data_IF_327450662026
#
_entry.id   IF_327450662026
#
_cell.length_a   1.000
_cell.length_b   1.000
_cell.length_c   1.000
_cell.angle_alpha   90.00
_cell.angle_beta   90.00
_cell.angle_gamma   90.00
#
_symmetry.space_group_name_H-M   'P 1'
#
loop_
_entity.id
_entity.type
_entity.pdbx_description
1 polymer ?
#
# COMPACT_ATOMS: atom_id res chain seq x y z
N UNK A 1 9.30 6.72 3.50
CA UNK A 1 9.07 5.42 3.25
C UNK A 1 7.12 5.35 4.07
N UNK A 2 6.53 4.07 3.29
CA UNK A 2 5.44 3.92 3.75
C UNK A 2 5.36 2.73 3.73
N UNK A 3 5.05 1.71 5.32
CA UNK A 3 4.49 0.76 5.07
C UNK A 3 3.18 0.11 5.07
N UNK A 4 2.70 -0.68 4.45
CA UNK A 4 1.52 -1.49 4.34
C UNK A 4 1.38 -2.74 5.25
N UNK A 5 0.06 -2.45 6.24
CA UNK A 5 -0.08 -4.00 7.40
C UNK A 5 1.02 -4.50 8.20
N UNK A 6 1.13 -5.60 8.48
CA UNK A 6 2.42 -6.42 8.71
C UNK A 6 3.72 -5.86 8.30
N UNK A 7 3.99 -5.00 7.54
CA UNK A 7 5.37 -4.84 6.70
C UNK A 7 6.16 -3.51 7.84
N UNK A 8 5.06 -3.21 8.92
CA UNK A 8 5.64 -1.96 9.58
C UNK A 8 6.82 -2.87 11.01
N UNK A 9 6.20 -4.22 10.91
CA UNK A 9 6.67 -5.22 11.93
C UNK A 9 8.40 -5.34 11.70
N UNK A 10 8.60 -5.53 10.11
CA UNK A 10 9.62 -5.07 9.11
C UNK A 10 10.52 -3.65 9.36
N UNK A 11 10.45 -2.69 9.25
CA UNK A 11 10.44 -1.34 9.03
C UNK A 11 9.83 -0.38 10.35
N UNK A 12 10.47 -0.89 11.33
CA UNK A 12 9.63 0.49 12.13
C UNK A 12 10.09 1.73 12.18
N UNK A 13 11.05 1.90 11.53
CA UNK A 13 11.43 3.16 11.57
C UNK A 13 11.02 3.98 9.83
N UNK A 14 10.43 3.45 9.54
CA UNK A 14 9.36 4.14 8.47
C UNK A 14 8.52 5.45 9.10
N UNK A 15 8.54 6.44 7.92
CA UNK A 15 7.12 7.68 8.07
C UNK A 15 6.27 7.17 8.74
N UNK A 16 4.99 6.55 7.67
CA UNK A 16 4.04 6.25 7.32
C UNK A 16 3.56 5.22 7.65
N UNK A 17 2.64 4.36 8.31
CA UNK A 17 1.97 2.95 8.48
C UNK A 17 0.71 3.40 7.60
N UNK A 18 0.00 2.30 6.96
CA UNK A 18 -1.08 2.48 5.92
C UNK A 18 -2.04 0.89 6.21
N UNK A 19 -2.66 0.90 6.82
CA UNK A 19 -3.80 -0.11 6.85
C UNK A 19 -5.23 0.23 6.68
N UNK A 20 -6.45 -0.08 5.44
CA UNK A 20 -7.54 -0.10 5.37
C UNK A 20 -8.27 -0.26 6.64
N UNK A 21 -8.38 -1.51 7.09
CA UNK A 21 -9.41 -2.05 7.72
C UNK A 21 -9.51 -1.87 9.25
N UNK A 22 -10.62 -1.33 9.88
CA UNK A 22 -10.38 -1.62 11.06
C UNK A 22 -10.05 -2.32 11.72
N UNK A 23 -10.12 -3.83 11.75
CA UNK A 23 -10.29 -5.22 12.08
C UNK A 23 -8.79 -5.23 12.28
N UNK A 24 -8.19 -5.01 11.30
CA UNK A 24 -6.43 -4.98 11.37
C UNK A 24 -6.03 -4.27 12.87
N UNK A 25 -6.61 -3.00 12.64
CA UNK A 25 -5.88 -1.87 13.83
C UNK A 25 -6.73 -2.35 15.05
N UNK A 26 -7.50 -2.87 14.93
CA UNK A 26 -7.95 -4.14 16.49
C UNK A 26 -6.97 -5.52 16.51
N UNK A 27 -6.53 -6.16 15.91
CA UNK A 27 -6.03 -7.09 15.87
C UNK A 27 -4.52 -6.68 16.86
N UNK A 28 -3.64 -5.41 15.73
CA UNK A 28 -2.44 -4.61 16.00
C UNK A 28 -3.17 -3.75 17.35
N UNK A 29 -3.68 -3.38 18.51
CA UNK A 29 -3.96 -3.11 19.40
C UNK A 29 -3.73 -1.27 19.05
N UNK A 30 -3.72 -1.03 17.75
CA UNK A 30 -3.66 0.00 16.89
C UNK A 30 -1.99 0.33 16.92
N UNK A 31 -1.03 -0.50 16.36
CA UNK A 31 0.73 -0.84 16.20
C UNK A 31 1.02 0.11 16.97
N UNK A 32 0.92 0.06 18.79
CA UNK A 32 1.67 1.03 19.63
C UNK A 32 2.85 0.83 19.55
N UNK A 33 3.93 0.37 18.81
CA UNK A 33 4.92 -0.15 18.54
C UNK A 33 5.26 0.89 17.67
N UNK A 34 4.70 1.60 16.64
CA UNK A 34 5.34 2.33 15.54
C UNK A 34 4.46 3.98 15.91
N UNK A 35 5.66 4.26 15.64
CA UNK A 35 5.89 5.47 16.19
C UNK A 35 5.84 6.77 15.07
N UNK A 36 5.87 6.21 13.72
CA UNK A 36 5.47 7.19 12.66
C UNK A 36 3.63 7.56 12.83
N UNK A 37 3.54 8.33 11.24
CA UNK A 37 1.85 8.26 11.33
C UNK A 37 1.52 7.50 10.46
N UNK A 38 0.06 7.15 11.17
CA UNK A 38 -1.10 6.01 10.79
C UNK A 38 -2.06 6.26 10.17
N UNK A 39 -2.63 5.42 9.15
CA UNK A 39 -3.44 6.42 7.99
C UNK A 39 -4.39 5.07 7.63
N UNK A 40 -5.68 5.33 7.72
CA UNK A 40 -6.96 4.09 7.49
C UNK A 40 -7.99 4.91 6.67
N UNK A 41 -8.93 4.37 6.12
CA UNK A 41 -9.93 4.11 5.43
C UNK A 41 -10.80 4.21 6.28
N UNK A 42 -11.27 3.19 6.47
CA UNK A 42 -12.19 2.85 7.75
C UNK A 42 -12.55 3.67 8.99
N UNK A 43 -13.53 4.48 8.90
CA UNK A 43 -13.95 5.25 10.46
C UNK A 43 -13.64 4.87 11.51
N UNK A 44 -14.33 3.83 11.80
CA UNK A 44 -13.89 3.15 13.31
C UNK A 44 -12.70 2.83 13.46
N UNK A 45 -11.69 3.13 12.50
CA UNK A 45 -10.33 2.47 12.90
C UNK A 45 -9.56 4.27 14.03
N UNK A 46 -10.36 5.68 13.46
CA UNK A 46 -10.36 6.66 14.42
C UNK A 46 -10.13 6.45 15.93
N UNK A 47 -10.91 5.11 16.36
CA UNK A 47 -10.96 4.98 18.11
C UNK A 47 -9.82 4.52 18.27
N UNK A 48 -8.71 4.41 17.63
CA UNK A 48 -7.33 3.77 18.26
C UNK A 48 -6.53 5.06 17.87
N UNK A 49 -5.88 5.69 18.98
CA UNK A 49 -4.88 6.87 19.16
C UNK A 49 -3.75 7.11 18.16
N UNK A 50 -3.87 7.75 17.83
CA UNK A 50 -2.84 8.62 16.35
C UNK A 50 -3.04 8.03 15.11
N UNK A 51 -4.23 7.31 14.64
CA UNK A 51 -4.49 6.46 13.11
C UNK A 51 -6.02 7.98 12.75
N UNK A 52 -5.33 8.33 11.57
CA UNK A 52 -5.91 9.64 10.65
C UNK A 52 -6.63 8.75 9.64
N UNK A 53 -8.10 9.11 9.60
CA UNK A 53 -8.93 8.18 8.47
C UNK A 53 -9.22 9.67 7.76
N UNK A 54 -8.72 8.62 6.32
CA UNK A 54 -9.11 9.33 4.82
C UNK A 54 -10.44 8.95 4.55
N UNK A 55 -10.94 10.11 3.81
CA UNK A 55 -12.16 9.65 3.20
C UNK A 55 -12.16 8.81 1.98
N UNK A 56 -13.05 7.85 1.75
CA UNK A 56 -13.26 7.12 0.81
C UNK A 56 -13.66 8.25 -0.63
N UNK A 57 -12.82 8.29 -1.95
CA UNK A 57 -13.08 9.42 -2.80
C UNK A 57 -13.64 8.49 -4.05
N UNK A 58 -14.25 7.01 -3.41
CA UNK A 58 -14.13 6.46 -5.09
C UNK A 58 -13.62 5.01 -5.45
N UNK A 59 -13.48 4.27 -6.19
CA UNK A 59 -12.82 2.92 -6.40
C UNK A 59 -11.54 2.76 -7.17
N UNK A 60 -11.88 3.77 -8.38
CA UNK A 60 -10.77 3.05 -9.04
C UNK A 60 -10.03 4.92 -9.43
N UNK A 61 -8.76 4.08 -9.82
CA UNK A 61 -7.99 5.13 -10.40
C UNK A 61 -7.20 6.56 -9.40
N UNK A 62 -6.64 7.51 -9.26
CA UNK A 62 -6.12 8.44 -8.55
C UNK A 62 -7.08 9.81 -8.13
N UNK A 63 -7.00 10.20 -7.07
CA UNK A 63 -7.13 11.31 -6.56
C UNK A 63 -6.33 12.23 -6.18
N UNK A 64 -6.06 13.46 -6.89
CA UNK A 64 -5.49 14.28 -5.82
C UNK A 64 -6.07 15.27 -5.10
N UNK A 65 -7.04 14.95 -4.73
CA UNK A 65 -7.68 15.62 -3.44
C UNK A 65 -6.93 15.03 -1.87
N UNK A 66 -6.13 15.95 -1.40
CA UNK A 66 -5.71 15.19 -0.12
C UNK A 66 -6.73 15.04 0.97
N UNK A 67 -7.45 15.08 0.74
CA UNK A 67 -8.73 14.36 1.66
C UNK A 67 -9.20 13.39 2.20
N UNK A 68 -8.66 12.26 0.81
CA UNK A 68 -9.25 10.80 0.78
C UNK A 68 -8.28 10.15 0.08
N UNK A 69 -8.37 9.14 -0.47
CA UNK A 69 -7.86 8.45 -0.94
C UNK A 69 -8.88 7.36 -2.08
N UNK A 70 -8.90 6.62 -3.55
CA UNK A 70 -9.61 5.33 -3.91
C UNK A 70 -9.23 4.15 -3.32
N UNK A 71 -10.55 3.52 -3.14
CA UNK A 71 -10.59 2.19 -2.35
C UNK A 71 -9.87 1.15 -3.01
N UNK A 72 -9.83 0.69 -4.67
CA UNK A 72 -8.95 -0.04 -5.01
C UNK A 72 -8.88 -1.76 -4.47
N UNK A 73 -9.97 -1.91 -3.47
CA UNK A 73 -10.07 -3.23 -2.83
C UNK A 73 -8.80 -3.50 -2.42
N UNK A 74 -7.73 -2.93 -2.14
CA UNK A 74 -6.51 -2.91 -1.41
C UNK A 74 -5.67 -2.18 -0.68
N UNK A 75 -5.02 -2.41 0.79
CA UNK A 75 -4.38 -1.18 1.43
C UNK A 75 -3.32 -0.76 0.28
N UNK A 76 -2.28 -1.63 -0.09
CA UNK A 76 -1.36 -1.18 -1.05
C UNK A 76 -1.51 -0.12 -2.01
N UNK A 77 -3.17 -0.34 -2.86
CA UNK A 77 -3.60 0.03 -3.78
C UNK A 77 -3.52 2.31 -3.33
N UNK A 78 -4.13 2.15 -2.29
CA UNK A 78 -4.57 3.15 -1.62
C UNK A 78 -3.40 3.46 -1.08
N UNK A 79 -2.09 3.13 -0.50
CA UNK A 79 -1.02 3.58 -0.25
C UNK A 79 -0.27 4.33 -1.48
N UNK A 80 -0.31 4.18 -2.80
CA UNK A 80 0.04 5.06 -3.39
C UNK A 80 -0.39 5.97 -3.46
N UNK A 81 -1.79 6.20 -3.75
CA UNK A 81 -2.59 7.31 -3.86
C UNK A 81 -2.29 8.18 -2.81
N UNK A 82 -1.94 7.62 -1.13
CA UNK A 82 -1.14 8.56 -0.13
C UNK A 82 0.13 8.69 -0.35
N UNK A 83 1.00 7.77 -1.37
CA UNK A 83 2.31 8.67 -1.34
C UNK A 83 2.34 9.73 -2.19
N UNK A 84 1.35 9.90 -3.20
CA UNK A 84 1.28 10.84 -3.94
C UNK A 84 1.10 12.25 -3.14
N UNK A 85 -0.33 12.40 -2.55
CA UNK A 85 -0.60 12.87 -1.16
C UNK A 85 0.40 13.65 -0.22
N UNK A 86 1.61 13.11 -0.25
CA UNK A 86 2.79 13.37 0.04
C UNK A 86 3.60 13.66 -0.46
N UNK A 87 3.71 14.17 -1.64
CA UNK A 87 4.97 14.53 -2.49
C UNK A 87 5.40 13.65 -3.18
N UNK A 88 5.23 12.31 -3.38
CA UNK A 88 6.08 11.82 -4.19
C UNK A 88 6.32 11.55 -5.21
N UNK A 89 7.29 11.98 -5.83
CA UNK A 89 7.69 12.18 -7.34
C UNK A 89 7.99 10.64 -8.26
N UNK A 90 8.15 9.76 -7.38
CA UNK A 90 8.60 8.37 -7.60
C UNK A 90 8.13 7.46 -6.74
N UNK A 91 8.06 6.67 -7.12
CA UNK A 91 7.05 5.28 -6.31
C UNK A 91 7.79 4.29 -6.37
N UNK A 92 8.59 3.62 -5.40
CA UNK A 92 8.93 2.04 -5.68
C UNK A 92 8.43 1.07 -4.72
N UNK A 93 7.72 -0.04 -5.28
CA UNK A 93 6.66 -0.53 -5.21
C UNK A 93 7.48 -2.24 -4.48
N UNK A 94 7.40 -2.76 -2.94
CA UNK A 94 8.01 -3.95 -2.77
C UNK A 94 7.04 -5.11 -1.86
N UNK A 95 7.12 -6.06 -2.53
CA UNK A 95 6.03 -7.21 -2.04
C UNK A 95 4.33 -6.65 -2.29
N UNK A 96 4.64 -6.21 -3.44
CA UNK A 96 3.40 -5.94 -4.60
C UNK A 96 2.97 -7.32 -5.21
N UNK A 97 2.96 -8.87 -4.70
CA UNK A 97 3.06 -9.60 -5.63
C UNK A 97 1.45 -10.08 -6.33
N UNK A 98 0.67 -9.88 -5.58
CA UNK A 98 -0.97 -9.71 -6.09
C UNK A 98 -1.35 -11.07 -6.42
N UNK A 99 -0.36 -12.49 -5.69
CA UNK A 99 -0.24 -13.73 -5.69
C UNK A 99 -0.60 -14.66 -4.51
N UNK A 100 -0.64 -15.80 -4.53
CA UNK A 100 -0.35 -16.48 -3.81
C UNK A 100 1.38 -16.99 -4.43
N UNK A 101 2.20 -17.00 -3.19
CA UNK A 101 3.26 -17.93 -3.06
C UNK A 101 3.53 -19.15 -3.69
N UNK A 102 3.78 -20.02 -4.43
CA UNK A 102 3.80 -21.67 -4.73
C UNK A 102 3.59 -22.59 -3.98
N UNK A 103 4.74 -22.12 -2.60
CA UNK A 103 4.45 -22.93 -1.23
C UNK A 103 4.73 -21.63 -0.18
N UNK A 104 3.92 -22.67 1.28
CA UNK A 104 3.99 -21.57 2.09
C UNK A 104 2.84 -20.88 2.19
N UNK A 105 2.84 -19.67 3.20
CA UNK A 105 1.46 -18.66 3.99
C UNK A 105 1.22 -18.08 3.41
N UNK A 106 -0.16 -17.22 2.47
CA UNK A 106 -0.94 -16.92 1.56
C UNK A 106 -0.10 -15.37 1.76
N UNK A 107 0.74 -14.58 3.33
CA UNK A 107 1.18 -13.58 3.42
C UNK A 107 2.63 -14.18 4.41
N UNK A 108 3.63 -13.28 3.83
CA UNK A 108 4.98 -13.09 4.43
C UNK A 108 4.93 -13.04 6.36
N UNK A 109 4.03 -12.90 7.00
CA UNK A 109 4.20 -12.88 8.18
C UNK A 109 3.18 -13.78 8.36
N UNK A 110 2.46 -14.98 7.60
CA UNK A 110 1.69 -15.81 8.18
C UNK A 110 0.20 -15.49 8.00
N UNK A 111 -0.72 -16.16 7.69
CA UNK A 111 -2.16 -15.91 8.15
C UNK A 111 -2.62 -15.13 8.38
N UNK A 112 -3.73 -14.23 8.04
CA UNK A 112 -4.67 -12.91 9.51
C UNK A 112 -5.62 -14.37 9.83
N UNK A 113 -6.15 -13.43 11.09
CA UNK A 113 -7.12 -14.21 11.96
C UNK A 113 -8.30 -14.62 11.17
N UNK A 114 -8.94 -13.94 10.27
CA UNK A 114 -9.89 -14.25 9.69
C UNK A 114 -9.80 -15.11 8.51
N UNK A 115 -8.78 -15.72 7.84
CA UNK A 115 -8.12 -16.47 6.56
C UNK A 115 -8.93 -16.15 5.64
N UNK A 116 -9.56 -14.78 5.49
CA UNK A 116 -9.97 -14.17 4.49
C UNK A 116 -9.51 -14.25 2.99
N UNK A 117 -9.58 -15.04 1.63
CA UNK A 117 -8.79 -14.78 0.35
C UNK A 117 -8.91 -13.44 0.05
N UNK A 118 -7.20 -12.70 0.26
CA UNK A 118 -7.64 -11.75 -0.73
C UNK A 118 -7.95 -11.73 -2.63
N UNK A 119 -9.35 -10.67 -2.64
CA UNK A 119 -9.38 -10.91 -3.79
C UNK A 119 -8.58 -10.38 -4.92
N UNK A 120 -8.21 -11.36 -5.17
CA UNK A 120 -6.73 -10.87 -6.17
C UNK A 120 -7.25 -10.17 -7.59
N UNK A 121 -8.19 -10.89 -8.24
CA UNK A 121 -8.27 -10.43 -9.74
C UNK A 121 -8.75 -9.01 -9.31
N UNK A 122 -9.93 -8.34 -8.72
CA UNK A 122 -10.21 -7.34 -8.82
C UNK A 122 -9.37 -5.93 -8.09
N UNK A 123 -8.33 -6.71 -7.30
CA UNK A 123 -7.27 -6.18 -7.04
C UNK A 123 -6.19 -5.58 -8.19
N UNK A 124 -6.19 -6.61 -8.75
CA UNK A 124 -5.29 -6.69 -10.17
C UNK A 124 -5.86 -5.73 -10.96
N UNK A 125 -7.28 -6.04 -11.58
CA UNK A 125 -7.93 -5.07 -12.34
C UNK A 125 -8.02 -3.29 -11.84
N UNK A 126 -8.02 -3.29 -10.81
CA UNK A 126 -7.68 -1.87 -9.61
C UNK A 126 -6.14 -1.16 -10.18
N UNK A 127 -5.39 -1.95 -10.04
CA UNK A 127 -3.93 -1.44 -10.33
C UNK A 127 -3.88 -0.96 -11.31
N UNK A 128 -4.74 -1.93 -12.57
CA UNK A 128 -4.68 -1.45 -14.15
C UNK A 128 -5.07 0.16 -13.85
N UNK A 129 -6.09 0.73 -13.35
CA UNK A 129 -6.28 1.67 -13.70
C UNK A 129 -5.46 3.13 -12.94
N UNK A 130 -4.16 2.55 -12.38
CA UNK A 130 -3.72 3.69 -12.03
C UNK A 130 -2.29 4.48 -12.95
N UNK A 131 -1.82 3.70 -14.20
CA UNK A 131 -0.50 4.04 -14.68
C UNK A 131 -1.36 5.27 -15.30
N UNK A 132 -1.70 5.65 -16.26
CA UNK A 132 -2.52 6.49 -17.13
C UNK A 132 -2.30 7.73 -15.64
N UNK A 133 -3.44 7.81 -14.78
CA UNK A 133 -3.43 9.04 -13.87
C UNK A 133 -2.11 9.31 -12.91
N UNK A 134 -1.10 8.61 -12.75
CA UNK A 134 0.29 8.64 -12.24
C UNK A 134 1.04 9.36 -13.45
N UNK A 135 1.25 8.86 -14.58
CA UNK A 135 1.67 9.49 -15.30
C UNK A 135 1.66 11.02 -16.15
N UNK A 136 0.12 11.08 -16.04
CA UNK A 136 -0.15 12.47 -16.06
C UNK A 136 -0.17 13.44 -14.68
N UNK A 137 -0.03 12.91 -13.74
CA UNK A 137 0.57 13.73 -12.79
C UNK A 137 2.37 13.80 -12.60
N UNK A 138 2.94 13.37 -13.68
CA UNK A 138 4.32 12.92 -13.43
C UNK A 138 4.84 12.71 -12.00
N UNK A 139 4.07 11.28 -11.93
CA UNK A 139 4.59 10.61 -11.35
C UNK A 139 5.53 9.12 -11.31
N UNK A 140 6.65 9.02 -11.75
CA UNK A 140 7.18 7.67 -11.84
C UNK A 140 6.77 6.18 -10.92
N UNK A 141 6.58 5.18 -11.56
CA UNK A 141 6.13 3.96 -10.28
C UNK A 141 7.22 2.86 -11.10
N UNK A 142 7.58 2.09 -10.22
CA UNK A 142 8.03 0.85 -10.51
C UNK A 142 8.28 -0.12 -9.44
N UNK A 143 7.80 -1.20 -9.88
CA UNK A 143 7.91 -2.35 -9.07
C UNK A 143 8.59 -3.06 -9.41
N UNK A 144 9.67 -3.39 -7.93
CA UNK A 144 10.71 -3.84 -7.32
C UNK A 144 10.52 -5.30 -6.79
N UNK A 145 8.88 -5.95 -6.88
CA UNK A 145 9.02 -7.11 -6.28
C UNK A 145 9.62 -8.33 -6.81
N UNK A 146 10.52 -9.43 -6.32
CA UNK A 146 11.32 -10.22 -6.99
C UNK A 146 9.45 -11.46 -8.03
N UNK A 147 8.88 -11.41 -7.69
CA UNK A 147 7.24 -12.12 -8.34
C UNK A 147 5.75 -11.09 -8.00
N UNK A 148 5.50 -11.05 -8.97
CA UNK A 148 4.33 -10.11 -9.21
C UNK A 148 3.10 -10.46 -10.25
N UNK A 149 1.82 -10.49 -9.95
CA UNK A 149 0.84 -10.69 -10.90
C UNK A 149 0.43 -9.20 -11.26
N UNK A 150 1.48 -7.92 -11.11
CA UNK A 150 0.88 -6.91 -11.44
C UNK A 150 1.65 -6.41 -12.69
N UNK A 151 1.31 -6.86 -13.85
CA UNK A 151 2.37 -6.66 -15.14
C UNK A 151 1.69 -4.76 -16.09
N UNK A 152 0.94 -4.07 -14.81
CA UNK A 152 0.94 -2.72 -15.44
C UNK A 152 1.70 -1.84 -15.06
N UNK A 153 2.55 -1.79 -14.43
CA UNK A 153 4.19 -1.00 -13.83
C UNK A 153 5.25 -2.06 -14.46
N UNK A 154 6.09 -0.43 -14.83
CA UNK A 154 7.74 -1.26 -15.03
C UNK A 154 8.30 -1.84 -14.10
N UNK A 155 9.04 -3.10 -14.48
CA UNK A 155 9.22 -3.72 -13.39
C UNK A 155 11.25 -3.81 -13.31
N UNK A 156 12.02 -3.58 -12.61
CA UNK A 156 13.15 -3.36 -11.97
C UNK A 156 13.74 -3.98 -10.99
N UNK A 157 15.00 -4.58 -10.45
CA UNK A 157 15.82 -4.81 -9.52
C UNK A 157 15.55 -3.54 -9.03
N UNK A 158 15.13 -3.99 -6.99
CA UNK A 158 16.07 -2.75 -6.15
C UNK A 158 17.26 -2.08 -6.20
N UNK A 159 17.93 -2.87 -6.72
CA UNK A 159 19.39 -2.70 -7.03
C UNK A 159 19.90 -1.65 -7.80
N UNK A 160 19.34 -1.70 -9.41
CA UNK A 160 18.78 -1.06 -9.78
C UNK A 160 18.09 -0.07 -9.58
N UNK A 161 17.34 0.14 -9.23
CA UNK A 161 16.75 1.65 -8.98
C UNK A 161 17.28 2.34 -7.55
N UNK A 162 17.80 1.53 -6.68
CA UNK A 162 18.78 2.18 -5.58
C UNK A 162 20.13 3.48 -6.22
N UNK A 163 20.72 2.36 -6.84
CA UNK A 163 22.37 2.83 -7.97
C UNK A 163 21.50 4.48 -8.84
N UNK A 164 20.57 4.19 -9.16
CA UNK A 164 20.12 6.08 -9.93
C UNK A 164 20.27 6.55 -9.15
N UNK A 165 19.97 6.91 -7.99
CA UNK A 165 19.84 7.78 -6.77
C UNK A 165 21.22 8.36 -6.78
N UNK A 166 22.22 7.57 -6.85
CA UNK A 166 23.56 7.85 -6.59
C UNK A 166 23.91 8.80 -7.29
N UNK A 167 24.15 9.06 -8.43
CA UNK A 167 24.23 9.59 -9.60
C UNK A 167 23.52 10.80 -10.09
#
# INVERSE_FOLDING_TARGET
MIVVNDAYKLAKWADVMYACDAKYWRWEKGAPSFTGLKYSLQTSSALFKGVQVLRNLGRDGLTLDPTGVKAGHNSGYQAINLAVHLGATRIVLLGYDMGRPARGPSHCFGEHPDRTQPPYAACIKAFQTLPGPLAAAGIDIVNCSRSTALTCFRRESIDTVLVERAA
#
